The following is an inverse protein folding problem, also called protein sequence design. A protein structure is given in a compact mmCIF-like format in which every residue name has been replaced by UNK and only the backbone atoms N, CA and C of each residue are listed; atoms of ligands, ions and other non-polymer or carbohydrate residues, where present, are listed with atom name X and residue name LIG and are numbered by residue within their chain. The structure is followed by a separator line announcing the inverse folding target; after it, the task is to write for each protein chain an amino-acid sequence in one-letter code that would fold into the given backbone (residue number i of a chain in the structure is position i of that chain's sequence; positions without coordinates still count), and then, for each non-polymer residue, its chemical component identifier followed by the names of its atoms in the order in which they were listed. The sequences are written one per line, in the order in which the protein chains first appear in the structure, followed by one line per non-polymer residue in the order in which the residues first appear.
data_IF_504553614156
#
_entry.id   IF_504553614156
#
_cell.length_a   1.000
_cell.length_b   1.000
_cell.length_c   1.000
_cell.angle_alpha   90.00
_cell.angle_beta   90.00
_cell.angle_gamma   90.00
#
_symmetry.space_group_name_H-M   'P 1'
#
loop_
_entity.id
_entity.type
_entity.pdbx_description
1 polymer ?
#
# COMPACT_ATOMS: atom_id res chain seq x y z
N UNK A 1 50.95 -30.10 -41.76
CA UNK A 1 50.64 -29.43 -41.57
C UNK A 1 49.57 -28.69 -41.49
N UNK A 2 48.74 -29.33 -42.54
CA UNK A 2 47.54 -28.63 -42.47
C UNK A 2 46.47 -29.46 -41.61
N UNK A 3 46.67 -30.90 -40.77
CA UNK A 3 46.07 -31.45 -39.84
C UNK A 3 46.29 -30.71 -38.38
N UNK A 4 47.38 -30.02 -38.34
CA UNK A 4 47.30 -29.33 -36.89
C UNK A 4 46.32 -28.02 -36.94
N UNK A 5 46.39 -27.61 -38.32
CA UNK A 5 45.56 -26.08 -38.07
C UNK A 5 43.79 -26.52 -38.02
N UNK A 6 43.68 -27.58 -38.30
CA UNK A 6 42.15 -28.45 -38.61
C UNK A 6 41.82 -28.45 -36.93
N UNK A 7 43.22 -29.75 -36.11
CA UNK A 7 42.58 -29.57 -34.52
C UNK A 7 42.13 -28.54 -33.71
N UNK A 8 42.97 -27.28 -34.01
CA UNK A 8 43.03 -25.96 -33.37
C UNK A 8 41.91 -25.46 -33.41
N UNK A 9 41.39 -25.59 -34.84
CA UNK A 9 40.24 -24.76 -35.31
C UNK A 9 39.03 -25.70 -34.56
N UNK A 10 39.39 -26.86 -34.82
CA UNK A 10 38.26 -27.39 -34.46
C UNK A 10 38.08 -27.67 -32.66
N UNK A 11 39.60 -27.13 -31.81
CA UNK A 11 39.55 -26.89 -30.45
C UNK A 11 38.60 -25.73 -29.93
N UNK A 12 39.02 -24.52 -30.86
CA UNK A 12 38.35 -23.56 -30.15
C UNK A 12 36.69 -23.13 -30.58
N UNK A 13 36.70 -24.26 -31.83
CA UNK A 13 35.19 -24.08 -32.27
C UNK A 13 34.34 -24.45 -31.39
N UNK A 14 34.26 -26.01 -30.69
CA UNK A 14 33.79 -26.93 -30.30
C UNK A 14 33.99 -26.53 -28.86
N UNK A 15 35.39 -26.45 -28.39
CA UNK A 15 35.41 -26.45 -26.81
C UNK A 15 36.03 -24.84 -25.74
N UNK A 16 35.85 -23.93 -26.90
CA UNK A 16 36.74 -22.81 -26.16
C UNK A 16 34.73 -21.79 -26.44
N UNK A 17 34.50 -21.76 -27.79
CA UNK A 17 33.19 -20.70 -27.85
C UNK A 17 31.85 -20.98 -27.01
N UNK A 18 31.33 -22.41 -27.03
CA UNK A 18 30.41 -22.76 -25.89
C UNK A 18 30.54 -22.65 -25.23
N UNK A 19 31.51 -22.86 -24.14
CA UNK A 19 32.18 -22.39 -22.55
C UNK A 19 31.92 -21.46 -22.24
N UNK A 20 31.92 -20.35 -23.00
CA UNK A 20 32.51 -18.69 -23.11
C UNK A 20 30.72 -18.14 -23.28
N UNK A 21 30.30 -18.67 -24.12
CA UNK A 21 28.46 -18.61 -24.39
C UNK A 21 27.75 -19.15 -23.36
N UNK A 22 27.98 -19.93 -22.86
CA UNK A 22 27.23 -20.70 -21.97
C UNK A 22 27.60 -20.14 -20.18
N UNK A 23 28.89 -19.48 -20.22
CA UNK A 23 29.47 -19.22 -18.75
C UNK A 23 28.71 -17.33 -18.67
N UNK A 24 28.49 -16.61 -20.27
CA UNK A 24 27.90 -15.57 -20.17
C UNK A 24 26.10 -15.78 -20.09
N UNK A 25 25.62 -16.90 -20.50
CA UNK A 25 23.78 -17.22 -20.33
C UNK A 25 23.40 -17.08 -19.14
N UNK A 26 24.33 -17.91 -18.33
CA UNK A 26 24.41 -18.70 -17.17
C UNK A 26 24.50 -17.15 -15.60
N UNK A 27 25.41 -16.84 -16.32
CA UNK A 27 25.61 -15.00 -14.99
C UNK A 27 24.66 -14.15 -15.83
N UNK A 28 24.26 -14.19 -16.80
CA UNK A 28 23.10 -13.29 -16.94
C UNK A 28 21.58 -13.69 -16.67
N UNK A 29 21.26 -14.70 -16.85
CA UNK A 29 20.67 -15.63 -15.62
C UNK A 29 20.71 -15.38 -13.98
N UNK A 30 21.91 -15.29 -13.76
CA UNK A 30 21.46 -15.82 -12.01
C UNK A 30 21.95 -14.26 -11.42
N UNK A 31 22.03 -12.97 -12.40
CA UNK A 31 22.38 -11.39 -12.21
C UNK A 31 20.45 -11.41 -12.45
N UNK A 32 19.58 -11.82 -13.53
CA UNK A 32 18.21 -11.74 -13.51
C UNK A 32 17.84 -12.15 -12.66
N UNK A 33 18.44 -13.54 -12.05
CA UNK A 33 17.23 -13.67 -10.75
C UNK A 33 17.42 -12.97 -9.80
N UNK A 34 18.58 -12.74 -9.46
CA UNK A 34 19.11 -11.71 -8.16
C UNK A 34 18.14 -10.00 -8.13
N UNK A 35 18.10 -9.26 -9.33
CA UNK A 35 17.16 -8.77 -9.24
C UNK A 35 15.68 -8.79 -9.08
N UNK A 36 15.21 -9.75 -9.81
CA UNK A 36 13.89 -10.11 -9.39
C UNK A 36 13.35 -10.44 -8.26
N UNK A 37 14.26 -11.29 -7.38
CA UNK A 37 14.19 -11.51 -6.12
C UNK A 37 14.51 -10.46 -5.17
N UNK A 38 15.51 -9.19 -5.73
CA UNK A 38 15.73 -8.34 -4.65
C UNK A 38 14.30 -7.16 -5.17
N UNK A 39 14.22 -6.97 -5.74
CA UNK A 39 12.67 -6.47 -6.49
C UNK A 39 11.06 -7.32 -5.53
N UNK A 40 11.19 -8.53 -5.32
CA UNK A 40 10.30 -8.97 -4.88
C UNK A 40 10.45 -8.45 -3.41
N UNK A 41 11.48 -8.51 -3.13
CA UNK A 41 11.69 -8.77 -1.01
C UNK A 41 11.51 -6.89 -1.03
N UNK A 42 12.19 -5.91 -1.48
CA UNK A 42 12.19 -5.12 -1.39
C UNK A 42 10.55 -4.31 -1.85
N UNK A 43 10.10 -4.95 -2.60
CA UNK A 43 8.44 -4.84 -2.66
C UNK A 43 7.60 -4.97 -1.51
N UNK A 44 7.64 -6.62 -1.15
CA UNK A 44 7.14 -7.12 0.05
C UNK A 44 7.39 -6.01 1.32
N UNK A 45 8.72 -6.18 1.03
CA UNK A 45 9.12 -4.73 2.47
C UNK A 45 8.30 -4.07 2.84
N UNK A 46 8.45 -2.57 1.56
CA UNK A 46 7.84 -1.50 1.25
C UNK A 46 6.23 -1.69 1.37
N UNK A 47 5.78 -2.72 0.95
CA UNK A 47 4.62 -2.85 0.69
C UNK A 47 4.08 -3.34 2.54
N UNK A 48 4.58 -3.84 3.25
CA UNK A 48 4.23 -4.60 4.67
C UNK A 48 4.56 -3.35 5.40
N UNK A 49 5.21 -2.23 5.45
CA UNK A 49 5.72 -1.00 6.11
C UNK A 49 4.22 -0.16 6.34
N UNK A 50 4.18 0.13 4.48
CA UNK A 50 3.09 0.91 4.44
C UNK A 50 2.04 0.89 5.02
N UNK A 51 1.26 -0.60 5.19
CA UNK A 51 0.04 -0.85 5.91
C UNK A 51 0.41 -0.94 7.65
N UNK A 52 1.38 -1.51 7.87
CA UNK A 52 1.73 -1.14 9.36
C UNK A 52 1.58 0.39 9.33
N UNK A 53 2.18 1.69 8.91
CA UNK A 53 2.24 2.90 9.17
C UNK A 53 0.73 3.57 9.00
N UNK A 54 -0.38 2.82 8.14
CA UNK A 54 -1.39 2.93 7.73
C UNK A 54 -2.04 2.60 9.29
N UNK A 55 -1.92 1.49 9.61
CA UNK A 55 -2.61 1.02 10.60
C UNK A 55 -2.39 1.87 12.16
N UNK A 56 -0.98 2.33 12.24
CA UNK A 56 -0.62 2.95 13.35
C UNK A 56 -1.62 4.00 13.42
N UNK A 57 -1.11 5.12 12.53
CA UNK A 57 -2.21 6.44 11.99
C UNK A 57 -3.78 6.09 12.37
N UNK A 58 -4.02 5.03 12.19
CA UNK A 58 -5.95 4.83 12.36
C UNK A 58 -5.55 4.76 13.88
N UNK A 59 -4.93 3.93 14.55
CA UNK A 59 -5.33 3.61 15.92
C UNK A 59 -4.98 4.96 16.62
N UNK A 60 -3.91 5.81 16.43
CA UNK A 60 -3.66 7.26 17.10
C UNK A 60 -4.88 7.80 16.84
N UNK A 61 -5.35 7.90 15.85
CA UNK A 61 -6.79 8.56 15.50
C UNK A 61 -8.00 8.37 16.81
N UNK A 62 -7.94 7.11 16.43
CA UNK A 62 -9.00 6.54 17.51
C UNK A 62 -8.97 7.27 19.00
N UNK A 63 -7.77 6.63 19.63
CA UNK A 63 -7.35 7.41 20.56
C UNK A 63 -7.56 9.11 20.89
N UNK A 64 -7.22 9.34 19.87
CA UNK A 64 -7.28 11.01 20.24
C UNK A 64 -8.82 11.14 19.80
N UNK A 65 -9.66 10.48 18.85
CA UNK A 65 -11.40 10.87 19.29
C UNK A 65 -12.07 10.43 20.50
N UNK A 66 -11.44 9.61 20.53
CA UNK A 66 -12.00 8.51 22.12
C UNK A 66 -11.90 9.56 23.52
N UNK A 67 -10.24 10.07 23.27
CA UNK A 67 -9.98 11.06 24.40
C UNK A 67 -10.87 12.70 24.27
N UNK A 68 -11.03 12.72 23.10
CA UNK A 68 -11.94 14.28 22.88
C UNK A 68 -13.52 13.67 23.51
N UNK A 69 -14.21 12.98 22.94
CA UNK A 69 -15.32 12.62 23.32
C UNK A 69 -15.22 12.34 24.70
N UNK A 70 -14.52 11.52 25.44
CA UNK A 70 -14.19 11.68 27.17
C UNK A 70 -14.67 13.08 27.47
N UNK A 71 -13.27 13.79 27.35
CA UNK A 71 -13.52 15.41 27.56
C UNK A 71 -14.66 16.30 27.51
N UNK A 72 -15.15 16.40 25.93
CA UNK A 72 -16.07 17.29 25.89
C UNK A 72 -17.44 17.00 25.47
N UNK A 73 -17.31 15.62 25.63
CA UNK A 73 -18.90 14.74 25.15
C UNK A 73 -18.85 14.75 23.72
N UNK A 74 -20.29 14.68 23.22
CA UNK A 74 -20.25 14.18 21.79
C UNK A 74 -20.38 15.77 20.99
N UNK A 75 -19.75 15.97 19.68
CA UNK A 75 -19.72 17.07 18.91
C UNK A 75 -19.49 16.55 17.14
N UNK A 76 -20.28 17.05 16.26
CA UNK A 76 -20.27 16.65 15.02
C UNK A 76 -18.65 17.19 14.62
N UNK A 77 -18.33 18.57 15.20
CA UNK A 77 -17.34 18.80 14.17
C UNK A 77 -15.69 18.44 14.64
N UNK A 78 -16.27 17.36 15.67
CA UNK A 78 -14.87 16.20 16.27
C UNK A 78 -14.82 15.23 15.39
N UNK A 79 -15.84 15.03 14.74
CA UNK A 79 -16.32 13.39 13.81
C UNK A 79 -16.07 14.05 12.39
N UNK A 80 -16.69 15.07 11.69
CA UNK A 80 -16.63 15.91 10.42
C UNK A 80 -15.31 15.55 10.17
N UNK A 81 -13.91 16.20 10.31
CA UNK A 81 -12.86 15.86 9.67
C UNK A 81 -12.71 14.75 9.44
N UNK A 82 -12.56 13.55 10.72
CA UNK A 82 -12.59 12.34 10.09
C UNK A 82 -13.39 10.93 9.53
N UNK A 83 -14.70 11.84 9.15
CA UNK A 83 -15.78 11.22 7.99
C UNK A 83 -15.37 10.84 6.57
N UNK A 84 -14.44 10.95 6.30
CA UNK A 84 -14.02 10.90 5.07
C UNK A 84 -13.46 9.91 4.33
N UNK A 85 -12.59 9.30 5.29
CA UNK A 85 -11.65 8.20 4.36
C UNK A 85 -12.79 6.94 5.53
N UNK A 86 -12.77 5.70 4.62
CA UNK A 86 -13.52 4.85 5.42
C UNK A 86 -12.89 4.05 6.49
N UNK A 87 -11.53 3.81 6.84
CA UNK A 87 -10.76 4.11 7.51
C UNK A 87 -10.78 4.51 8.84
N UNK A 88 -10.81 5.99 8.80
CA UNK A 88 -11.09 6.14 9.59
C UNK A 88 -12.37 6.41 10.50
N UNK A 89 -13.21 6.68 9.91
CA UNK A 89 -14.87 6.41 10.00
C UNK A 89 -14.95 5.26 10.93
N UNK A 90 -14.24 4.00 10.58
CA UNK A 90 -13.98 2.82 11.43
C UNK A 90 -13.81 3.00 12.38
N UNK A 91 -12.66 3.91 12.48
CA UNK A 91 -11.80 4.29 14.16
C UNK A 91 -13.04 5.10 15.14
N UNK A 92 -13.33 6.07 14.21
CA UNK A 92 -14.20 6.96 14.73
C UNK A 92 -15.93 6.47 15.19
N UNK A 93 -16.10 5.05 14.52
CA UNK A 93 -17.35 4.36 15.19
C UNK A 93 -17.19 3.49 16.40
N UNK A 94 -15.79 3.23 16.46
CA UNK A 94 -15.24 2.24 17.70
C UNK A 94 -15.00 3.42 18.66
N UNK A 95 -14.63 3.80 18.31
CA UNK A 95 -14.52 5.13 19.51
C UNK A 95 -15.84 5.46 20.29
N UNK A 96 -16.58 5.79 19.22
CA UNK A 96 -18.25 6.47 19.88
C UNK A 96 -19.05 5.42 20.17
N UNK A 97 -18.60 4.28 20.04
CA UNK A 97 -19.57 2.73 20.54
C UNK A 97 -18.84 2.70 22.15
N UNK A 98 -17.76 2.78 22.29
CA UNK A 98 -16.67 2.61 23.49
C UNK A 98 -17.20 3.80 24.50
N UNK A 99 -17.35 5.01 24.15
CA UNK A 99 -17.60 6.23 24.88
C UNK A 99 -19.16 6.31 24.90
N UNK A 100 -20.23 5.37 24.29
CA UNK A 100 -21.71 5.48 24.41
C UNK A 100 -22.79 6.22 23.30
N UNK A 101 -21.78 7.28 22.62
CA UNK A 101 -22.38 8.19 21.28
C UNK A 101 -22.66 7.40 20.35
N UNK A 102 -23.19 6.68 20.33
CA UNK A 102 -23.48 5.19 18.72
C UNK A 102 -24.65 6.34 18.69
N UNK A 103 -25.34 6.59 18.72
CA UNK A 103 -27.10 7.16 18.05
C UNK A 103 -26.83 8.49 17.90
N UNK A 104 -26.17 9.39 18.50
CA UNK A 104 -25.58 10.53 17.77
C UNK A 104 -25.02 10.32 16.66
N UNK A 105 -24.13 9.53 16.66
CA UNK A 105 -22.83 9.63 15.76
C UNK A 105 -23.73 8.54 14.28
N UNK A 106 -24.82 7.84 14.71
CA UNK A 106 -25.66 7.40 13.44
C UNK A 106 -26.37 8.56 13.05
N UNK A 107 -27.32 9.53 13.92
CA UNK A 107 -27.33 10.10 13.45
C UNK A 107 -27.31 11.72 12.99
N UNK A 108 -25.76 11.84 12.88
CA UNK A 108 -24.95 12.67 12.30
C UNK A 108 -24.44 12.01 10.61
N UNK A 109 -24.25 10.34 10.63
CA UNK A 109 -24.17 9.76 9.66
C UNK A 109 -25.27 9.76 8.40
N UNK A 110 -26.73 10.18 9.12
CA UNK A 110 -27.65 10.03 8.34
C UNK A 110 -27.47 11.53 7.77
N UNK A 111 -27.83 12.44 8.95
CA UNK A 111 -27.86 14.03 7.99
C UNK A 111 -26.84 14.26 6.85
N UNK A 112 -25.80 13.59 7.14
CA UNK A 112 -24.89 14.09 6.19
C UNK A 112 -24.82 13.06 4.91
N UNK A 113 -25.75 12.06 4.77
CA UNK A 113 -25.91 11.08 3.34
C UNK A 113 -24.52 9.96 3.87
N UNK A 114 -24.41 9.70 5.06
CA UNK A 114 -22.81 8.69 4.74
C UNK A 114 -23.04 7.25 5.06
N UNK A 115 -23.38 6.89 4.03
CA UNK A 115 -23.38 5.26 3.91
C UNK A 115 -22.17 4.44 4.07
N UNK A 116 -22.61 3.24 5.06
CA UNK A 116 -21.24 2.18 5.16
C UNK A 116 -20.48 2.02 4.27
N UNK A 117 -21.40 1.57 3.12
CA UNK A 117 -20.37 1.19 2.10
C UNK A 117 -19.91 2.24 1.06
N UNK A 118 -20.22 3.66 1.27
CA UNK A 118 -19.19 4.70 0.54
C UNK A 118 -17.84 4.35 1.29
N UNK A 119 -17.04 4.38 -0.28
CA UNK A 119 -15.41 4.41 0.46
C UNK A 119 -14.72 5.81 0.32
N UNK A 120 -15.88 6.46 -0.69
CA UNK A 120 -15.27 8.02 -0.51
C UNK A 120 -16.55 8.71 -0.84
N UNK A 121 -17.33 9.07 0.61
CA UNK A 121 -18.87 9.65 0.34
C UNK A 121 -19.36 10.77 -0.06
N UNK A 122 -18.01 11.44 -0.16
CA UNK A 122 -17.96 13.11 -0.86
C UNK A 122 -17.44 13.51 -1.96
N UNK A 123 -17.21 12.60 -2.77
CA UNK A 123 -17.00 13.11 -3.95
C UNK A 123 -17.02 13.89 -5.12
N UNK A 124 -18.86 13.30 -5.08
CA UNK A 124 -19.94 14.58 -5.52
C UNK A 124 -19.66 16.09 -4.66
N UNK A 125 -19.06 16.37 -3.69
CA UNK A 125 -19.37 17.17 -2.79
C UNK A 125 -17.96 18.25 -3.10
N UNK A 126 -16.83 16.98 -2.74
CA UNK A 126 -15.92 17.99 -3.03
C UNK A 126 -15.66 18.49 -4.29
N UNK A 127 -16.28 18.19 -5.69
CA UNK A 127 -16.38 18.38 -7.02
C UNK A 127 -17.27 20.14 -7.06
N UNK A 128 -18.41 19.68 -6.22
CA UNK A 128 -19.11 21.22 -5.59
C UNK A 128 -18.39 22.02 -5.39
N UNK A 129 -17.64 22.06 -4.31
CA UNK A 129 -16.64 22.87 -3.59
C UNK A 129 -15.45 23.60 -4.48
N UNK A 130 -14.88 22.58 -5.44
CA UNK A 130 -13.42 23.03 -5.63
C UNK A 130 -13.75 22.74 -7.18
N UNK A 131 -14.93 23.97 -8.24
CA UNK A 131 -14.96 23.33 -9.14
C UNK A 131 -14.00 23.72 -10.17
N UNK A 132 -12.74 23.95 -10.00
CA UNK A 132 -11.48 24.91 -10.74
C UNK A 132 -10.32 23.42 -10.75
N UNK A 133 -10.41 22.51 -10.50
CA UNK A 133 -10.03 21.37 -10.28
C UNK A 133 -9.85 20.49 -11.64
#
# INVERSE_FOLDING_TARGET
MARTIENIVNYIHVGLVPNVAGALCFGGIIHGVYEWDTFQIVGFGVGTSINLLGSVHQFSNYKRVKKLLEEKGYDDKIVRPKSYSWCDRYAVNQAVKQTGYLDEYRDFNQREGHKWYHILPKVHRFIREFPNF
#
